data_IF_370367153436
#
_entry.id   IF_370367153436
#
_cell.length_a   1.000
_cell.length_b   1.000
_cell.length_c   1.000
_cell.angle_alpha   90.00
_cell.angle_beta   90.00
_cell.angle_gamma   90.00
#
_symmetry.space_group_name_H-M   'P 1'
#
loop_
_entity.id
_entity.type
_entity.pdbx_description
1 polymer ?
#
# COMPACT_ATOMS: atom_id res chain seq x y z
N UNK A 1 -13.76 -7.73 -5.21
CA UNK A 1 -13.39 -6.32 -4.15
C UNK A 1 -11.77 -6.17 -4.90
N UNK A 2 -11.92 -4.34 -4.68
CA UNK A 2 -10.16 -4.31 -5.06
C UNK A 2 -9.69 -3.42 -4.13
N UNK A 3 -8.50 -3.37 -3.57
CA UNK A 3 -7.67 -3.05 -2.09
C UNK A 3 -6.44 -2.39 -2.56
N UNK A 4 -6.99 -0.94 -1.77
CA UNK A 4 -5.63 -0.04 -2.00
C UNK A 4 -5.33 -0.36 -0.32
N UNK A 5 -3.46 -0.92 -0.42
CA UNK A 5 -3.11 -0.97 1.06
C UNK A 5 -1.66 -0.29 0.50
N UNK A 6 -1.59 0.09 2.21
CA UNK A 6 -0.41 0.74 2.84
C UNK A 6 0.46 -0.13 3.29
N UNK A 7 2.34 -0.13 2.58
CA UNK A 7 3.03 -1.18 2.99
C UNK A 7 4.11 -0.13 4.31
N UNK A 8 4.73 -0.44 5.21
CA UNK A 8 5.71 0.32 5.73
C UNK A 8 6.62 -1.18 5.73
N UNK A 9 8.62 -0.86 5.50
CA UNK A 9 9.46 -1.43 5.74
C UNK A 9 9.63 -1.92 7.12
N UNK A 10 9.77 -2.87 7.66
CA UNK A 10 10.38 -3.33 8.99
C UNK A 10 11.34 -2.45 8.89
N UNK A 11 12.47 -2.58 8.36
CA UNK A 11 13.98 -2.70 8.80
C UNK A 11 14.17 -0.83 8.61
N UNK A 12 13.58 -0.14 7.63
CA UNK A 12 13.38 0.91 7.42
C UNK A 12 12.20 1.91 7.12
N UNK A 13 11.39 1.86 8.65
CA UNK A 13 9.84 2.84 8.50
C UNK A 13 9.43 4.06 7.67
N UNK A 14 10.53 4.38 7.24
CA UNK A 14 10.37 5.52 7.00
C UNK A 14 9.85 5.63 5.62
N UNK A 15 10.44 4.25 4.91
CA UNK A 15 9.99 3.91 3.56
C UNK A 15 8.60 3.28 3.48
N UNK A 16 8.08 3.82 2.82
CA UNK A 16 6.32 3.37 2.68
C UNK A 16 6.04 2.88 1.51
N UNK A 17 5.12 2.27 0.60
CA UNK A 17 4.57 2.03 -0.40
C UNK A 17 3.37 1.66 -0.33
N UNK A 18 2.15 2.77 -1.34
CA UNK A 18 1.28 2.25 -1.76
C UNK A 18 0.73 1.54 -2.88
N UNK A 19 0.08 0.79 -2.46
CA UNK A 19 -0.49 0.18 -4.08
C UNK A 19 -2.02 -0.66 -3.81
N UNK A 20 -2.40 -1.46 -5.08
CA UNK A 20 -3.97 -1.44 -5.27
C UNK A 20 -3.70 -3.12 -5.81
N UNK A 21 -4.89 -3.96 -5.61
CA UNK A 21 -5.00 -5.32 -5.84
C UNK A 21 -6.20 -5.38 -5.53
N UNK A 22 -6.59 -6.71 -6.61
CA UNK A 22 -7.65 -7.41 -6.36
C UNK A 22 -7.40 -8.68 -5.37
N UNK A 23 -6.18 -9.15 -5.37
CA UNK A 23 -5.96 -10.26 -3.88
C UNK A 23 -4.76 -9.69 -2.84
N UNK A 24 -5.32 -8.73 -1.97
CA UNK A 24 -4.41 -8.27 -0.80
C UNK A 24 -3.59 -9.50 -0.35
N UNK A 25 -4.00 -11.03 -0.13
CA UNK A 25 -2.88 -11.82 0.40
C UNK A 25 -2.09 -12.49 -0.45
N UNK A 26 -2.17 -12.55 -1.87
CA UNK A 26 -1.14 -12.78 -2.78
C UNK A 26 -0.07 -11.37 -2.68
N UNK A 27 -0.63 -10.09 -2.90
CA UNK A 27 -0.02 -9.24 -3.57
C UNK A 27 1.35 -8.94 -2.22
N UNK A 28 0.45 -8.91 -0.93
CA UNK A 28 1.21 -9.28 0.67
C UNK A 28 2.92 -9.99 0.17
N UNK A 29 2.47 -11.07 -0.52
CA UNK A 29 3.36 -12.46 -0.23
C UNK A 29 4.18 -12.32 -1.34
N UNK A 30 3.96 -11.57 -2.51
CA UNK A 30 4.73 -11.40 -3.58
C UNK A 30 5.87 -9.74 -3.02
N UNK A 31 5.39 -9.08 -2.79
CA UNK A 31 6.18 -8.15 -1.90
C UNK A 31 7.53 -8.75 -0.76
N UNK A 32 6.96 -9.60 -0.16
CA UNK A 32 7.03 -9.85 0.68
C UNK A 32 8.66 -11.01 0.40
N UNK A 33 8.33 -11.81 -0.70
CA UNK A 33 8.87 -12.71 -1.17
C UNK A 33 10.17 -12.06 -2.37
N UNK A 34 10.08 -11.01 -2.70
CA UNK A 34 11.12 -10.09 -3.56
C UNK A 34 10.47 -10.20 -5.15
N UNK A 35 9.25 -10.40 -5.06
CA UNK A 35 8.73 -10.50 -6.41
C UNK A 35 8.42 -9.30 -7.34
N UNK A 36 8.41 -8.54 -6.30
CA UNK A 36 8.05 -6.99 -6.90
C UNK A 36 9.42 -5.95 -7.06
N UNK A 37 9.92 -5.90 -8.06
CA UNK A 37 11.16 -5.26 -8.15
C UNK A 37 11.66 -3.74 -7.26
N UNK A 38 9.99 -3.19 -7.35
CA UNK A 38 10.02 -1.54 -6.58
C UNK A 38 10.03 -1.99 -4.93
N UNK A 39 10.09 -3.12 -4.50
CA UNK A 39 9.90 -3.09 -3.09
C UNK A 39 10.74 -4.36 -2.57
N UNK A 40 11.30 -5.77 -3.30
CA UNK A 40 12.12 -6.19 -2.98
C UNK A 40 13.62 -5.70 -1.76
N UNK A 41 14.18 -4.55 -2.36
CA UNK A 41 15.08 -4.52 -1.39
C UNK A 41 15.05 -4.19 0.00
N UNK A 42 13.62 -3.89 0.01
CA UNK A 42 13.45 -3.27 1.23
C UNK A 42 12.57 -3.78 2.78
N UNK A 43 12.36 -5.30 1.67
CA UNK A 43 11.54 -6.07 2.58
C UNK A 43 12.28 -6.75 3.80
N UNK A 44 11.35 -7.27 4.32
CA UNK A 44 9.95 -7.63 4.65
C UNK A 44 9.03 -6.05 4.93
N UNK A 45 7.87 -6.09 4.66
CA UNK A 45 6.87 -5.27 4.38
C UNK A 45 5.64 -5.29 5.63
N UNK A 46 5.32 -4.45 5.85
CA UNK A 46 3.89 -4.71 7.17
C UNK A 46 3.05 -3.96 6.17
N UNK A 47 2.21 -4.29 6.78
CA UNK A 47 0.85 -3.91 6.32
C UNK A 47 0.01 -2.74 7.36
N UNK A 48 0.19 -1.29 7.13
CA UNK A 48 -0.40 -0.57 7.85
C UNK A 48 -1.56 -0.52 7.79
N UNK A 49 -2.39 -0.65 6.89
CA UNK A 49 -3.56 -0.19 6.58
C UNK A 49 -4.17 -0.96 5.04
N UNK A 50 -5.06 -1.55 4.85
CA UNK A 50 -6.09 -1.31 3.45
C UNK A 50 -7.58 -1.15 3.50
N UNK A 51 -7.91 -0.65 2.12
CA UNK A 51 -8.96 -0.22 1.86
C UNK A 51 -9.81 -1.12 1.21
N UNK A 52 -11.39 -1.35 0.87
CA UNK A 52 -11.59 -2.45 0.27
C UNK A 52 -12.89 -1.37 -0.46
N UNK A 53 -12.96 -1.80 -1.92
CA UNK A 53 -13.79 -1.12 -3.14
C UNK A 53 -14.39 -1.97 -3.93
N UNK A 54 -15.46 -1.93 -4.14
CA UNK A 54 -16.41 -2.46 -4.65
C UNK A 54 -15.80 -2.66 -6.35
N UNK A 55 -15.59 -1.44 -6.79
CA UNK A 55 -15.01 -1.43 -8.51
C UNK A 55 -13.38 -0.80 -8.21
N UNK A 56 -12.83 -1.06 -9.73
CA UNK A 56 -11.50 -1.29 -10.04
C UNK A 56 -11.31 0.70 -9.76
N UNK A 57 -12.17 1.13 -10.48
CA UNK A 57 -12.09 2.49 -10.67
C UNK A 57 -11.96 3.31 -9.00
N UNK A 58 -12.22 3.13 -8.20
CA UNK A 58 -12.44 3.55 -7.04
C UNK A 58 -11.42 3.23 -6.66
N UNK A 59 -10.42 2.34 -5.94
CA UNK A 59 -9.42 1.66 -5.77
C UNK A 59 -8.21 2.93 -6.81
N UNK A 60 -8.72 2.62 -7.70
CA UNK A 60 -7.52 3.60 -8.55
C UNK A 60 -7.41 5.18 -8.31
N UNK A 61 -8.22 5.48 -8.12
CA UNK A 61 -8.52 6.66 -7.45
C UNK A 61 -7.82 7.18 -6.29
N UNK A 62 -8.13 6.22 -5.60
CA UNK A 62 -7.96 6.66 -3.95
C UNK A 62 -6.74 6.09 -3.74
N UNK A 63 -6.07 5.34 -4.87
CA UNK A 63 -4.93 5.03 -4.49
C UNK A 63 -3.36 6.41 -5.03
N UNK A 64 -4.14 7.04 -6.12
CA UNK A 64 -3.49 8.46 -6.68
C UNK A 64 -3.85 9.34 -5.87
N UNK A 65 -4.97 9.61 -4.96
CA UNK A 65 -4.75 10.53 -4.05
C UNK A 65 -3.86 10.50 -2.84
N UNK A 66 -4.01 8.98 -2.40
CA UNK A 66 -3.07 8.97 -1.63
C UNK A 66 -1.78 9.08 -1.56
N UNK A 67 -1.47 9.73 -2.60
CA UNK A 67 0.25 10.18 -3.67
C UNK A 67 0.38 11.59 -3.23
N UNK A 68 -0.86 12.41 -3.20
CA UNK A 68 -0.90 13.43 -3.46
C UNK A 68 -0.55 14.10 -1.85
N UNK A 69 -0.16 15.64 -2.27
CA UNK A 69 0.08 16.24 -0.58
C UNK A 69 -1.00 15.75 0.11
N UNK A 70 -2.29 16.14 -0.20
CA UNK A 70 -3.31 15.99 0.03
C UNK A 70 -3.94 14.64 0.53
N UNK A 71 -3.19 13.57 0.11
CA UNK A 71 -3.33 12.65 0.45
C UNK A 71 -2.49 12.02 1.66
N UNK A 72 -1.29 12.28 1.36
CA UNK A 72 -0.20 11.90 2.47
C UNK A 72 -0.86 12.46 3.74
N UNK A 73 -1.18 13.44 4.05
CA UNK A 73 -1.78 14.45 4.89
C UNK A 73 -2.60 13.74 5.26
N UNK A 74 -3.69 13.42 4.83
CA UNK A 74 -4.87 12.53 5.41
C UNK A 74 -4.62 10.91 5.84
N UNK A 75 -3.07 10.48 5.08
CA UNK A 75 -3.04 9.18 5.68
C UNK A 75 -2.13 9.07 6.84
N UNK A 76 -1.17 10.49 6.80
CA UNK A 76 -0.45 10.52 8.54
C UNK A 76 -1.72 10.92 9.38
N UNK A 77 -2.80 11.07 8.96
CA UNK A 77 -3.64 11.55 10.53
C UNK A 77 -4.47 10.63 10.87
N UNK A 78 -4.89 10.04 9.81
CA UNK A 78 -6.11 8.79 10.00
C UNK A 78 -5.36 7.85 9.60
N UNK A 79 -4.75 7.15 9.01
CA UNK A 79 -3.95 6.05 8.74
C UNK A 79 -2.97 5.23 9.72
N UNK A 80 -2.12 5.97 10.19
CA UNK A 80 -0.71 5.41 10.84
C UNK A 80 0.16 5.42 9.80
N UNK A 81 0.11 6.40 8.70
CA UNK A 81 1.29 6.57 7.64
C UNK A 81 1.81 8.02 7.86
#
# INVERSE_FOLDING_TARGET
>A
MYYVYLLESEHTPDLRYVGQTDDLKRRLSEHNNGKSPHTAKHRPWNLVSYHSFPNEKQAVEFEHYLKTGSGRAFAKRHLGF
#
